data_IF_644503154831
#
_entry.id   IF_644503154831
#
_cell.length_a   1.000
_cell.length_b   1.000
_cell.length_c   1.000
_cell.angle_alpha   90.00
_cell.angle_beta   90.00
_cell.angle_gamma   90.00
#
_symmetry.space_group_name_H-M   'P 1'
#
loop_
_entity.id
_entity.type
_entity.pdbx_description
1 polymer ?
#
# COMPACT_ATOMS: atom_id res chain seq x y z
N UNK A 1 34.39 15.27 84.49
CA UNK A 1 33.39 14.26 84.36
C UNK A 1 32.50 14.82 83.57
N UNK A 2 32.68 15.32 82.01
CA UNK A 2 32.30 14.42 81.19
C UNK A 2 30.75 13.65 80.73
N UNK A 3 29.81 14.15 80.52
CA UNK A 3 28.87 13.17 79.33
C UNK A 3 28.92 13.65 77.97
N UNK A 4 28.99 13.23 77.42
CA UNK A 4 29.06 12.64 75.45
C UNK A 4 27.58 11.92 75.23
N UNK A 5 27.08 11.92 74.30
CA UNK A 5 26.56 11.03 73.52
C UNK A 5 24.77 11.01 72.97
N UNK A 6 24.35 11.02 72.62
CA UNK A 6 24.58 11.08 70.94
C UNK A 6 23.32 11.00 69.83
N UNK A 7 23.41 11.71 68.98
CA UNK A 7 22.41 11.65 67.77
C UNK A 7 22.03 10.56 67.61
N UNK A 8 20.26 10.74 67.15
CA UNK A 8 19.70 9.62 66.39
C UNK A 8 18.70 10.38 65.39
N UNK A 9 18.72 11.42 64.85
CA UNK A 9 17.71 12.06 63.85
C UNK A 9 17.43 10.59 62.87
N UNK A 10 16.23 9.59 63.23
CA UNK A 10 15.71 9.25 62.53
C UNK A 10 15.37 9.91 60.95
N UNK A 11 15.70 9.79 60.07
CA UNK A 11 15.61 10.45 58.25
C UNK A 11 15.00 9.01 58.09
N UNK A 12 13.42 9.31 57.87
CA UNK A 12 12.61 7.90 57.54
C UNK A 12 12.68 8.03 56.06
N UNK A 13 13.44 7.68 55.08
CA UNK A 13 13.11 7.38 54.08
C UNK A 13 12.07 7.23 53.31
N UNK A 14 10.79 7.79 53.13
CA UNK A 14 9.35 7.09 53.09
C UNK A 14 10.16 7.25 50.95
N UNK A 15 10.43 6.12 50.44
CA UNK A 15 10.54 6.19 49.18
C UNK A 15 9.08 5.95 48.49
N UNK A 16 8.71 6.97 47.86
CA UNK A 16 7.57 7.36 47.47
C UNK A 16 7.67 6.58 46.26
N UNK A 17 7.28 5.19 45.97
CA UNK A 17 6.92 4.87 44.68
C UNK A 17 5.58 5.25 43.90
N UNK A 18 5.71 6.62 43.06
CA UNK A 18 4.83 7.13 42.68
C UNK A 18 4.73 5.89 41.34
N UNK A 19 3.36 5.31 41.25
CA UNK A 19 2.92 4.87 39.92
C UNK A 19 2.76 5.51 39.09
N UNK A 20 3.96 5.24 38.10
CA UNK A 20 3.76 5.78 36.79
C UNK A 20 2.42 5.31 36.02
N UNK A 21 2.14 6.20 35.41
CA UNK A 21 0.10 6.14 34.51
C UNK A 21 0.76 5.15 33.38
N UNK A 22 -0.07 4.15 33.48
CA UNK A 22 -0.04 3.13 32.06
C UNK A 22 0.46 4.11 30.32
N UNK A 23 -0.16 5.19 31.01
CA UNK A 23 -0.49 6.01 29.61
C UNK A 23 0.94 7.12 29.44
N UNK A 24 1.77 7.01 30.51
CA UNK A 24 3.13 7.58 30.08
C UNK A 24 4.02 6.59 29.49
N UNK A 25 3.94 5.44 30.06
CA UNK A 25 4.45 4.28 29.24
C UNK A 25 4.24 4.06 27.67
N UNK A 26 3.07 3.82 27.18
CA UNK A 26 3.09 3.73 25.98
C UNK A 26 3.25 4.96 24.99
N UNK A 27 3.26 6.10 25.40
CA UNK A 27 3.95 7.64 25.09
C UNK A 27 5.24 6.89 24.86
N UNK A 28 6.35 7.23 25.83
CA UNK A 28 7.54 6.61 25.96
C UNK A 28 7.81 6.05 25.01
N UNK A 29 7.37 4.47 24.90
CA UNK A 29 7.05 3.19 23.49
C UNK A 29 7.20 4.35 22.39
N UNK A 30 6.08 4.91 22.35
CA UNK A 30 6.17 5.44 20.69
C UNK A 30 7.02 6.36 20.48
N UNK A 31 7.44 7.40 21.55
CA UNK A 31 8.29 8.05 20.93
C UNK A 31 9.92 7.31 21.17
N UNK A 32 10.31 6.14 21.51
CA UNK A 32 11.38 5.23 21.37
C UNK A 32 11.74 4.43 19.61
N UNK A 33 9.41 4.07 19.21
CA UNK A 33 9.66 3.85 18.14
C UNK A 33 9.99 4.92 17.27
N UNK A 34 9.91 5.88 17.62
CA UNK A 34 10.31 6.99 16.05
C UNK A 34 11.77 7.06 16.65
N UNK A 35 12.48 6.95 17.24
CA UNK A 35 13.96 7.46 17.09
C UNK A 35 14.79 6.26 16.65
N UNK A 36 13.99 4.96 16.67
CA UNK A 36 14.13 3.61 16.35
C UNK A 36 14.29 3.80 14.44
N UNK A 37 12.81 4.24 14.09
CA UNK A 37 12.87 4.55 12.69
C UNK A 37 13.19 5.31 12.17
N UNK A 38 13.58 6.89 12.32
CA UNK A 38 14.32 7.83 12.34
C UNK A 38 16.16 7.51 12.49
N UNK A 39 16.20 6.64 13.27
CA UNK A 39 17.84 5.80 12.84
C UNK A 39 17.97 4.61 11.85
N UNK A 40 16.56 4.56 11.01
CA UNK A 40 16.44 3.39 10.38
C UNK A 40 16.23 1.60 10.62
N UNK A 41 16.35 1.77 11.77
CA UNK A 41 15.96 0.66 12.50
C UNK A 41 14.56 0.32 12.59
N UNK A 42 13.71 -0.22 11.22
CA UNK A 42 12.15 0.20 10.65
C UNK A 42 11.89 -1.56 11.56
N UNK A 43 12.41 -2.37 12.02
CA UNK A 43 12.10 -3.89 12.58
C UNK A 43 12.18 -3.16 14.27
N UNK A 44 13.18 -2.83 15.09
CA UNK A 44 12.62 -2.54 16.23
C UNK A 44 12.01 -1.10 16.85
N UNK A 45 11.42 -0.65 15.25
CA UNK A 45 10.43 0.62 15.63
C UNK A 45 9.15 -0.26 15.53
N UNK A 46 8.89 -1.14 14.75
CA UNK A 46 7.74 -2.22 14.61
C UNK A 46 7.50 -2.69 15.69
N UNK A 47 8.22 -3.42 16.60
CA UNK A 47 7.71 -3.38 17.90
C UNK A 47 8.19 -2.73 18.47
N UNK A 48 7.98 -1.68 18.81
CA UNK A 48 7.28 -0.77 19.68
C UNK A 48 5.97 -0.37 19.47
N UNK A 49 5.80 -0.12 18.00
CA UNK A 49 4.50 0.81 18.11
C UNK A 49 3.28 -0.48 17.50
N UNK A 50 3.66 -1.16 17.62
CA UNK A 50 2.38 -2.84 17.97
C UNK A 50 2.44 -2.96 19.71
N UNK A 51 3.28 -2.64 20.50
CA UNK A 51 3.08 -2.28 21.36
C UNK A 51 2.32 -1.88 22.03
N UNK A 52 2.31 -0.40 21.35
CA UNK A 52 1.67 0.83 21.95
C UNK A 52 0.21 0.49 21.47
N UNK A 53 0.15 -0.08 19.75
CA UNK A 53 -1.45 -0.30 19.26
C UNK A 53 -1.98 -1.20 19.96
N UNK A 54 -1.44 -2.38 20.68
CA UNK A 54 -2.09 -3.20 21.57
C UNK A 54 -2.32 -2.83 22.89
N UNK A 55 -2.01 -1.91 23.46
CA UNK A 55 -2.47 -2.02 24.95
C UNK A 55 -3.18 -0.44 24.77
N UNK A 56 -3.13 0.38 24.11
CA UNK A 56 -4.09 2.00 24.17
C UNK A 56 -5.17 1.37 23.56
N UNK A 57 -6.34 2.23 24.54
CA UNK A 57 -7.43 2.28 24.28
C UNK A 57 -8.20 3.58 23.07
N UNK A 58 -7.16 4.32 23.35
CA UNK A 58 -7.49 5.51 22.46
C UNK A 58 -6.26 5.58 21.26
N UNK A 59 -6.07 5.18 20.33
CA UNK A 59 -4.30 5.67 19.32
C UNK A 59 -4.08 7.10 18.85
N UNK A 60 -3.33 7.41 19.58
CA UNK A 60 -2.92 8.87 19.19
C UNK A 60 -2.76 9.13 17.70
N UNK A 61 -2.88 9.87 16.92
CA UNK A 61 -3.19 9.97 16.01
C UNK A 61 -1.78 10.40 15.36
N UNK A 62 -0.88 11.10 15.72
CA UNK A 62 0.87 10.97 15.56
C UNK A 62 1.27 9.43 15.23
N UNK A 63 0.72 8.61 15.74
CA UNK A 63 0.92 7.01 15.77
C UNK A 63 0.95 6.53 14.74
N UNK A 64 -0.55 6.87 13.73
CA UNK A 64 -0.99 6.49 12.48
C UNK A 64 0.19 6.96 11.45
N UNK A 65 0.65 8.24 11.48
CA UNK A 65 1.63 8.31 10.56
C UNK A 65 2.95 7.45 10.36
N UNK A 66 3.32 7.45 11.97
CA UNK A 66 4.80 7.04 12.55
C UNK A 66 5.07 5.32 11.53
N UNK A 67 3.63 4.73 12.34
CA UNK A 67 3.21 3.27 11.86
C UNK A 67 3.05 3.03 10.18
N UNK A 68 2.78 3.80 9.38
CA UNK A 68 2.74 4.21 8.39
C UNK A 68 3.98 4.28 7.62
N UNK A 69 4.63 5.15 8.03
CA UNK A 69 5.81 5.40 7.56
C UNK A 69 7.37 4.22 7.78
N UNK A 70 6.86 4.16 8.99
CA UNK A 70 7.72 2.75 9.40
C UNK A 70 7.59 1.22 8.52
N UNK A 71 5.80 1.18 8.03
CA UNK A 71 5.45 0.24 7.14
C UNK A 71 5.66 0.14 5.75
N UNK A 72 6.18 1.43 5.25
CA UNK A 72 6.75 1.44 3.80
C UNK A 72 8.36 1.37 3.90
N UNK A 73 9.01 1.52 4.67
CA UNK A 73 10.08 1.04 4.95
C UNK A 73 10.46 -0.64 5.33
N UNK A 74 9.60 -1.26 5.77
CA UNK A 74 9.68 -2.50 6.17
C UNK A 74 8.70 -3.25 4.64
N UNK A 75 9.04 -2.60 3.31
CA UNK A 75 7.90 -2.72 2.10
C UNK A 75 6.79 -3.51 2.50
N UNK A 76 5.89 -2.85 3.39
CA UNK A 76 4.27 -3.37 3.86
C UNK A 76 3.37 -2.02 3.29
N UNK A 77 3.56 -2.51 2.03
CA UNK A 77 2.76 -0.81 1.06
C UNK A 77 1.55 -0.93 1.38
N UNK A 78 0.64 -1.73 1.28
CA UNK A 78 -0.65 -1.78 1.65
C UNK A 78 -0.59 -0.99 3.00
N UNK A 79 -0.35 -1.87 4.20
CA UNK A 79 -0.25 -1.33 5.86
C UNK A 79 0.17 -0.09 5.40
N UNK A 80 0.82 0.72 5.35
CA UNK A 80 1.70 2.09 5.00
C UNK A 80 0.20 3.04 4.38
N UNK A 81 -0.21 2.40 3.19
CA UNK A 81 -0.89 3.13 2.67
C UNK A 81 -2.48 3.14 3.69
N UNK A 82 -2.89 2.65 4.09
CA UNK A 82 -3.93 2.41 4.63
C UNK A 82 -3.79 3.44 6.15
N UNK A 83 -2.71 3.10 6.89
CA UNK A 83 -2.45 4.08 7.91
C UNK A 83 -2.05 5.81 7.64
N UNK A 84 -1.21 5.73 6.71
CA UNK A 84 -1.18 7.36 6.02
C UNK A 84 -2.77 8.11 6.06
N UNK A 85 -3.58 7.28 4.85
CA UNK A 85 -4.75 7.95 5.09
C UNK A 85 -5.48 8.00 5.69
N UNK A 86 -5.46 7.24 7.07
CA UNK A 86 -5.94 7.58 8.00
C UNK A 86 -5.71 8.59 9.46
N UNK A 87 -4.41 8.90 9.06
CA UNK A 87 -3.47 9.99 9.48
C UNK A 87 -3.98 11.43 8.94
N UNK A 88 -3.91 11.40 7.22
CA UNK A 88 -4.39 12.56 6.73
C UNK A 88 -5.83 13.03 6.91
N UNK A 89 -7.18 11.48 7.31
CA UNK A 89 -8.37 11.65 7.38
C UNK A 89 -8.50 12.56 8.80
N UNK A 90 -7.24 12.12 9.66
CA UNK A 90 -8.43 12.68 11.23
C UNK A 90 -7.37 13.98 11.27
N UNK A 91 -6.00 14.17 10.63
CA UNK A 91 -5.20 15.57 11.03
C UNK A 91 -5.81 16.78 9.99
N UNK A 92 -6.01 16.22 8.60
CA UNK A 92 -5.70 17.09 7.31
C UNK A 92 -4.47 17.75 7.34
N UNK A 93 -4.71 18.92 7.01
CA UNK A 93 -3.88 19.88 6.15
C UNK A 93 -3.06 20.54 7.34
N UNK A 94 -3.74 20.16 8.96
CA UNK A 94 -3.16 20.80 9.92
C UNK A 94 -2.24 19.95 11.47
N UNK A 95 -1.70 18.71 10.52
CA UNK A 95 -1.33 17.55 10.91
C UNK A 95 0.43 17.85 10.68
N UNK A 96 1.23 18.28 11.90
CA UNK A 96 2.62 18.18 11.84
C UNK A 96 3.26 17.48 10.71
N UNK A 97 2.81 16.31 10.11
CA UNK A 97 3.05 15.06 9.16
C UNK A 97 2.69 15.83 8.10
N UNK A 98 2.08 16.55 7.84
CA UNK A 98 0.97 16.37 6.86
C UNK A 98 1.83 16.43 5.28
N UNK A 99 2.85 17.48 5.03
CA UNK A 99 3.50 16.87 3.50
C UNK A 99 4.18 14.99 3.45
N UNK A 100 4.90 14.82 4.33
CA UNK A 100 5.42 14.02 4.11
C UNK A 100 4.50 12.55 4.71
N UNK A 101 3.45 12.37 5.01
CA UNK A 101 2.35 11.86 5.05
C UNK A 101 1.73 11.30 3.41
N UNK A 102 1.52 12.62 2.78
CA UNK A 102 1.33 12.96 1.23
C UNK A 102 2.53 12.04 0.45
N UNK A 103 3.87 12.41 0.59
CA UNK A 103 4.49 11.88 -0.33
C UNK A 103 5.27 10.46 -0.07
N UNK A 104 4.74 10.01 1.32
CA UNK A 104 5.14 8.55 1.73
C UNK A 104 3.93 7.59 1.51
N UNK A 105 2.69 8.45 1.22
CA UNK A 105 1.40 7.45 0.83
C UNK A 105 1.51 7.50 -0.46
N UNK A 106 1.87 8.47 -1.50
CA UNK A 106 2.15 8.53 -2.97
C UNK A 106 3.49 7.30 -3.05
N UNK A 107 4.33 7.04 -2.74
CA UNK A 107 5.39 6.26 -2.52
C UNK A 107 4.85 4.55 -2.71
N UNK A 108 3.46 4.59 -1.35
CA UNK A 108 3.48 3.36 -1.38
C UNK A 108 2.64 3.22 -2.08
N UNK A 109 1.49 3.82 -2.29
CA UNK A 109 1.00 3.67 -3.54
C UNK A 109 1.29 2.80 -4.95
N UNK A 110 2.87 3.85 -5.21
CA UNK A 110 2.92 3.49 -6.69
C UNK A 110 3.93 1.67 -6.23
N UNK A 111 4.35 1.83 -5.19
CA UNK A 111 5.19 0.18 -4.86
C UNK A 111 3.96 -0.69 -4.78
N UNK A 112 3.13 -0.54 -4.31
CA UNK A 112 1.62 -1.73 -3.93
C UNK A 112 1.50 -1.98 -4.97
N UNK A 113 1.18 -0.82 -6.55
CA UNK A 113 0.75 -0.90 -7.52
C UNK A 113 1.75 -2.18 -8.26
N UNK A 114 3.08 -1.47 -7.97
CA UNK A 114 3.73 -2.14 -8.22
C UNK A 114 4.09 -3.79 -8.57
N UNK A 115 3.48 -3.84 -7.07
CA UNK A 115 4.25 -5.29 -6.15
C UNK A 115 2.42 -6.13 -6.99
N UNK A 116 1.73 -5.15 -6.84
CA UNK A 116 0.23 -6.15 -7.52
C UNK A 116 0.21 -6.55 -9.29
N UNK A 117 1.23 -5.23 -9.99
CA UNK A 117 1.45 -5.96 -11.07
C UNK A 117 2.62 -7.12 -11.35
N UNK A 118 3.75 -7.02 -10.93
CA UNK A 118 4.64 -8.24 -10.36
C UNK A 118 4.22 -10.13 -10.46
N UNK A 119 2.97 -9.19 -8.67
CA UNK A 119 2.38 -11.15 -8.63
C UNK A 119 1.44 -11.29 -9.95
N UNK A 120 0.85 -10.22 -10.69
CA UNK A 120 -0.22 -10.61 -11.47
C UNK A 120 0.72 -11.33 -12.57
N UNK A 121 1.90 -10.20 -13.00
CA UNK A 121 2.95 -10.70 -13.93
C UNK A 121 3.67 -12.19 -13.99
N UNK A 122 4.02 -12.26 -12.56
CA UNK A 122 4.53 -14.08 -12.11
C UNK A 122 3.17 -15.24 -12.01
N UNK A 123 2.29 -14.65 -12.04
CA UNK A 123 0.77 -15.99 -12.03
C UNK A 123 0.92 -15.62 -13.96
N UNK A 124 1.61 -14.52 -15.09
CA UNK A 124 0.86 -14.59 -16.05
C UNK A 124 2.14 -15.17 -16.89
N UNK A 125 3.43 -15.47 -15.76
CA UNK A 125 4.61 -16.03 -16.48
C UNK A 125 4.70 -17.40 -16.52
N UNK A 126 3.85 -18.00 -15.60
CA UNK A 126 3.04 -18.91 -16.08
C UNK A 126 2.16 -18.60 -17.12
N UNK A 127 2.94 -18.62 -18.47
CA UNK A 127 2.48 -17.96 -19.98
C UNK A 127 2.05 -19.96 -19.78
N UNK A 128 0.56 -20.31 -20.33
CA UNK A 128 -0.11 -21.24 -20.33
C UNK A 128 0.43 -21.47 -21.76
N UNK A 129 0.71 -21.59 -22.24
CA UNK A 129 1.62 -22.52 -23.71
C UNK A 129 0.04 -23.40 -24.40
N UNK A 130 -0.78 -23.60 -23.68
CA UNK A 130 -1.77 -24.24 -24.21
C UNK A 130 -2.59 -23.11 -24.96
N UNK A 131 -2.81 -23.02 -25.92
CA UNK A 131 -3.82 -22.39 -27.03
C UNK A 131 -4.82 -22.92 -25.90
N UNK A 132 -5.21 -21.59 -26.63
CA UNK A 132 -6.92 -21.74 -25.94
C UNK A 132 -8.07 -22.08 -26.71
N UNK A 133 -8.32 -23.00 -26.56
CA UNK A 133 -9.55 -23.97 -27.08
C UNK A 133 -10.77 -22.95 -27.55
N UNK A 134 -10.98 -22.70 -28.59
CA UNK A 134 -12.46 -22.10 -28.65
C UNK A 134 -13.65 -22.40 -29.15
N UNK A 135 -13.56 -24.39 -28.64
CA UNK A 135 -14.48 -24.77 -28.66
C UNK A 135 -14.98 -25.32 -29.89
N UNK A 136 -14.35 -25.12 -31.23
CA UNK A 136 -15.14 -25.89 -32.58
C UNK A 136 -15.27 -24.60 -32.92
N UNK A 137 -15.14 -23.36 -32.55
CA UNK A 137 -15.41 -22.07 -33.44
C UNK A 137 -14.92 -21.42 -34.27
N UNK A 138 -15.48 -21.04 -35.43
CA UNK A 138 -14.06 -20.21 -36.30
C UNK A 138 -13.90 -19.05 -36.08
N UNK A 139 -14.67 -18.54 -35.04
CA UNK A 139 -14.66 -16.83 -34.47
C UNK A 139 -15.11 -16.58 -33.73
N UNK A 140 -14.09 -15.84 -32.59
CA UNK A 140 -14.37 -15.39 -31.54
C UNK A 140 -14.71 -13.88 -30.91
N UNK A 141 -15.59 -14.00 -30.69
CA UNK A 141 -15.89 -12.08 -30.33
C UNK A 141 -14.88 -11.44 -30.00
N UNK A 142 -14.26 -10.19 -30.74
CA UNK A 142 -13.19 -9.07 -30.32
C UNK A 142 -13.30 -8.80 -29.33
N UNK A 143 -12.80 -9.45 -27.90
CA UNK A 143 -12.16 -8.35 -26.57
C UNK A 143 -12.34 -7.12 -27.19
N UNK A 144 -11.74 -6.27 -27.60
CA UNK A 144 -11.45 -4.70 -27.93
C UNK A 144 -12.67 -4.21 -28.43
N UNK A 145 -13.50 -4.20 -29.23
CA UNK A 145 -14.61 -3.52 -29.54
C UNK A 145 -15.92 -4.61 -29.15
N UNK A 146 -15.85 -5.81 -28.52
CA UNK A 146 -17.20 -6.61 -27.96
C UNK A 146 -17.96 -7.13 -28.61
N UNK A 147 -17.58 -7.11 -29.77
CA UNK A 147 -17.95 -7.33 -31.45
C UNK A 147 -18.73 -6.63 -32.23
N UNK A 148 -18.48 -5.10 -31.83
CA UNK A 148 -19.37 -4.14 -32.29
C UNK A 148 -18.70 -3.70 -33.65
N UNK A 149 -17.23 -3.88 -33.85
CA UNK A 149 -16.32 -3.59 -34.75
C UNK A 149 -15.96 -2.39 -34.96
N UNK A 150 -16.32 -1.52 -33.97
CA UNK A 150 -15.84 0.15 -33.23
C UNK A 150 -15.18 0.14 -31.97
N UNK A 151 -14.59 1.17 -31.60
CA UNK A 151 -13.94 1.37 -30.52
C UNK A 151 -14.37 3.19 -30.33
N UNK A 152 -14.78 3.72 -29.19
CA UNK A 152 -15.05 5.23 -28.96
C UNK A 152 -14.07 5.50 -28.11
N UNK A 153 -13.61 6.46 -28.21
CA UNK A 153 -12.93 7.54 -27.47
C UNK A 153 -13.63 8.81 -27.26
N UNK A 154 -14.09 8.84 -25.29
CA UNK A 154 -14.56 10.45 -24.99
C UNK A 154 -13.93 11.21 -25.06
N UNK A 155 -13.86 12.29 -25.90
CA UNK A 155 -12.88 13.60 -26.02
C UNK A 155 -13.78 14.56 -25.39
N UNK A 156 -13.32 15.32 -24.92
CA UNK A 156 -13.46 16.75 -23.80
C UNK A 156 -14.94 18.00 -24.64
N UNK A 157 -15.46 17.08 -25.91
CA UNK A 157 -16.55 18.14 -26.94
C UNK A 157 -17.52 16.79 -27.52
N UNK A 158 -16.93 15.78 -27.70
CA UNK A 158 -17.80 14.56 -28.48
C UNK A 158 -17.00 13.09 -28.64
N UNK A 159 -17.99 12.13 -29.06
CA UNK A 159 -17.66 10.48 -29.10
C UNK A 159 -17.07 10.55 -30.02
N UNK A 160 -15.93 10.09 -30.77
CA UNK A 160 -15.25 9.63 -31.77
C UNK A 160 -15.15 8.10 -32.03
N UNK A 161 -16.06 7.38 -32.83
CA UNK A 161 -15.92 6.39 -33.65
C UNK A 161 -14.73 5.95 -34.11
N UNK A 162 -13.92 4.60 -33.82
CA UNK A 162 -12.91 4.54 -34.84
C UNK A 162 -13.08 3.10 -35.07
N UNK A 163 -12.63 2.48 -35.91
CA UNK A 163 -12.72 1.29 -36.36
C UNK A 163 -12.19 0.35 -35.84
N UNK A 164 -12.08 -0.93 -35.25
CA UNK A 164 -11.44 -1.70 -34.66
C UNK A 164 -10.69 -2.42 -34.98
N UNK A 165 -9.22 -1.91 -34.48
CA UNK A 165 -7.98 -2.26 -35.51
C UNK A 165 -7.66 -3.62 -35.48
N UNK A 166 -7.88 -4.18 -34.59
CA UNK A 166 -7.57 -5.97 -34.21
C UNK A 166 -9.13 -6.59 -34.75
N UNK A 167 -9.84 -6.18 -35.16
CA UNK A 167 -10.73 -7.03 -35.63
C UNK A 167 -11.01 -6.69 -37.34
N UNK A 168 -10.73 -5.17 -37.55
CA UNK A 168 -10.64 -4.83 -38.83
C UNK A 168 -12.13 -4.45 -38.98
N UNK A 169 -12.70 -3.86 -38.03
CA UNK A 169 -14.28 -3.61 -38.56
C UNK A 169 -15.45 -4.67 -38.43
N UNK A 170 -15.24 -5.95 -38.53
CA UNK A 170 -15.95 -7.48 -38.27
C UNK A 170 -16.07 -7.47 -36.77
N UNK A 171 -15.77 -7.06 -35.61
CA UNK A 171 -16.00 -7.19 -34.55
C UNK A 171 -15.78 -8.67 -33.99
N UNK A 172 -14.78 -9.81 -34.78
CA UNK A 172 -14.44 -10.77 -34.73
C UNK A 172 -13.10 -10.91 -34.90
N UNK A 173 -12.36 -11.92 -34.18
CA UNK A 173 -11.38 -12.37 -34.66
C UNK A 173 -11.25 -14.29 -35.01
N UNK A 174 -10.52 -15.05 -35.45
CA UNK A 174 -10.00 -15.95 -36.00
C UNK A 174 -9.85 -16.88 -34.06
N UNK A 175 -10.37 -17.62 -34.92
CA UNK A 175 -9.60 -18.63 -32.75
C UNK A 175 -7.88 -18.57 -33.41
N UNK A 176 -7.00 -18.68 -34.35
CA UNK A 176 -5.86 -17.60 -34.14
C UNK A 176 -5.44 -16.76 -33.80
N UNK A 177 -5.94 -15.53 -34.01
CA UNK A 177 -5.67 -14.26 -33.97
C UNK A 177 -6.36 -14.28 -32.64
N UNK A 178 -7.31 -14.78 -31.89
CA UNK A 178 -8.16 -14.85 -30.46
C UNK A 178 -6.80 -15.63 -29.48
N UNK A 179 -6.20 -16.14 -30.19
CA UNK A 179 -4.81 -17.19 -29.21
C UNK A 179 -3.69 -16.27 -29.10
N UNK A 180 -3.13 -15.74 -30.72
CA UNK A 180 -2.65 -14.66 -30.12
C UNK A 180 -2.65 -13.04 -29.58
N UNK A 181 -3.43 -12.66 -29.84
CA UNK A 181 -4.35 -11.82 -28.98
C UNK A 181 -4.28 -11.85 -27.65
N UNK A 182 -5.10 -12.97 -26.85
CA UNK A 182 -4.58 -13.45 -25.55
C UNK A 182 -3.40 -13.60 -25.17
N UNK A 183 -2.27 -14.00 -26.14
CA UNK A 183 -0.67 -13.84 -25.85
C UNK A 183 -0.13 -12.78 -25.84
N UNK A 184 -0.62 -11.48 -26.05
CA UNK A 184 -0.07 -10.29 -26.18
C UNK A 184 0.68 -9.95 -27.11
N UNK A 185 0.55 -11.41 -28.74
CA UNK A 185 1.77 -10.77 -29.64
C UNK A 185 0.92 -10.63 -30.98
N UNK A 186 -0.43 -10.33 -30.77
CA UNK A 186 -1.28 -10.07 -32.28
C UNK A 186 -1.08 -8.26 -32.48
N UNK A 187 -0.42 -8.37 -33.52
CA UNK A 187 -0.01 -6.73 -33.98
C UNK A 187 -1.33 -6.33 -35.11
N UNK A 188 -1.52 -4.58 -35.41
CA UNK A 188 -2.65 -4.33 -36.07
C UNK A 188 -1.93 -4.67 -37.29
N UNK A 189 -0.58 -5.05 -37.93
CA UNK A 189 -0.22 -5.66 -38.93
C UNK A 189 -0.94 -6.53 -39.43
N UNK A 190 -0.76 -7.55 -38.69
CA UNK A 190 -1.43 -9.32 -38.52
C UNK A 190 -3.43 -9.13 -38.83
N UNK A 191 -3.84 -8.13 -38.59
CA UNK A 191 -4.81 -8.09 -38.89
C UNK A 191 -5.58 -7.50 -40.03
N UNK A 192 -4.60 -6.46 -40.74
CA UNK A 192 -4.90 -6.21 -41.93
C UNK A 192 -4.57 -6.77 -43.00
N UNK A 193 -3.36 -7.58 -42.99
CA UNK A 193 -3.69 -8.64 -44.14
C UNK A 193 -4.64 -9.69 -44.57
N UNK A 194 -5.74 -9.49 -44.22
CA UNK A 194 -6.88 -10.25 -44.59
C UNK A 194 -7.71 -9.69 -45.51
#
# INVERSE_FOLDING_TARGET
MKFIASSLLLFSLFSSYGQISSDSEYYRRMDLGQQLMISGDYQAAQTEFLFVLENMDVIPTDLAYLFGRNSFHLASYKQSVNWLNKYLQLKGTKGQYYEEAIQYLQFSEDKYMELQRSIKQDQSNAIVTSKYDCGGLSKMICPVCKGSGVIFKQGVFDIHYQTCPYSSGEGYLSCKEYNLFMMGILTIQDSLSR
#
